data_IF_358875455125
#
_entry.id   IF_358875455125
#
_cell.length_a   1.000
_cell.length_b   1.000
_cell.length_c   1.000
_cell.angle_alpha   90.00
_cell.angle_beta   90.00
_cell.angle_gamma   90.00
#
_symmetry.space_group_name_H-M   'P 1'
#
loop_
_entity.id
_entity.type
_entity.pdbx_description
1 polymer ?
#
# COMPACT_ATOMS: atom_id res chain seq x y z
N UNK A 1 4.62 6.41 -3.59
CA UNK A 1 5.80 6.97 -3.99
C UNK A 1 5.81 8.31 -4.53
N UNK A 2 6.63 8.92 -3.20
CA UNK A 2 6.85 10.38 -4.12
C UNK A 2 8.34 11.16 -3.32
N UNK A 3 9.06 10.88 -4.12
CA UNK A 3 10.33 11.77 -4.16
C UNK A 3 11.02 13.10 -3.65
N UNK A 4 11.53 13.54 -2.67
CA UNK A 4 12.35 14.37 -2.75
C UNK A 4 12.81 15.16 -3.80
N UNK A 5 13.66 14.48 -4.68
CA UNK A 5 13.82 14.61 -6.12
C UNK A 5 13.55 14.11 -7.27
N UNK A 6 13.78 14.75 -8.37
CA UNK A 6 12.94 14.15 -9.92
C UNK A 6 13.73 13.14 -10.01
N UNK A 7 15.21 12.72 -9.72
CA UNK A 7 14.88 11.76 -9.59
C UNK A 7 14.98 10.10 -9.40
N UNK A 8 14.31 10.39 -8.15
CA UNK A 8 14.02 9.70 -6.87
C UNK A 8 12.46 9.66 -7.54
N UNK A 9 11.83 10.50 -7.61
CA UNK A 9 10.60 10.26 -8.52
C UNK A 9 10.05 9.74 -9.65
N UNK A 10 11.44 9.80 -10.35
CA UNK A 10 11.14 9.33 -11.76
C UNK A 10 11.17 7.80 -11.41
N UNK A 11 12.71 7.57 -10.54
CA UNK A 11 13.18 6.51 -10.70
C UNK A 11 11.82 5.41 -10.59
N UNK A 12 10.88 5.76 -9.71
CA UNK A 12 9.72 5.02 -9.41
C UNK A 12 8.46 5.03 -10.54
N UNK A 13 7.85 6.33 -10.91
CA UNK A 13 6.82 6.80 -10.90
C UNK A 13 7.03 6.56 -12.64
N UNK A 14 8.05 6.91 -13.26
CA UNK A 14 8.39 6.61 -14.84
C UNK A 14 7.78 8.24 -15.72
N UNK A 15 7.65 9.52 -14.58
CA UNK A 15 6.97 10.93 -14.76
C UNK A 15 7.81 11.51 -14.74
N UNK A 16 7.91 13.01 -15.07
CA UNK A 16 8.28 13.94 -14.97
C UNK A 16 8.19 14.76 -13.58
N UNK A 17 8.97 14.77 -12.78
CA UNK A 17 8.68 15.56 -11.75
C UNK A 17 8.34 17.34 -11.81
N UNK A 18 9.10 17.51 -12.73
CA UNK A 18 8.51 19.80 -12.90
C UNK A 18 7.26 19.51 -13.51
N UNK A 19 6.95 18.87 -14.38
CA UNK A 19 5.76 18.88 -14.85
C UNK A 19 4.55 18.77 -13.85
N UNK A 20 5.21 17.52 -12.55
CA UNK A 20 4.14 17.28 -11.80
C UNK A 20 4.03 18.42 -10.87
N UNK A 21 4.90 18.95 -10.55
CA UNK A 21 4.68 20.56 -9.48
C UNK A 21 4.39 21.51 -10.69
N UNK A 22 4.32 21.68 -11.30
CA UNK A 22 3.78 23.01 -12.47
C UNK A 22 2.15 22.03 -12.43
N UNK A 23 1.54 21.24 -12.80
CA UNK A 23 0.18 20.99 -12.85
C UNK A 23 -0.48 20.99 -11.33
N UNK A 24 0.11 21.18 -9.83
CA UNK A 24 0.18 21.31 -8.94
C UNK A 24 -0.04 22.74 -8.55
N UNK A 25 0.99 23.09 -9.03
CA UNK A 25 0.67 25.18 -8.69
C UNK A 25 -0.38 25.52 -9.36
N UNK A 26 -0.75 25.25 -10.73
CA UNK A 26 -1.69 25.57 -11.23
C UNK A 26 -2.96 25.32 -10.95
N UNK A 27 -2.66 23.61 -10.63
CA UNK A 27 -3.95 23.65 -10.05
C UNK A 27 -4.38 24.26 -8.43
N UNK A 28 -3.51 25.03 -7.90
CA UNK A 28 -3.67 26.05 -6.62
C UNK A 28 -4.07 27.15 -6.77
N UNK A 29 -3.48 27.61 -8.07
CA UNK A 29 -3.37 29.06 -8.54
C UNK A 29 -4.79 28.86 -8.69
N UNK A 30 -5.74 28.28 -10.02
CA UNK A 30 -6.81 28.13 -10.11
C UNK A 30 -8.04 28.10 -9.02
N UNK A 31 -7.45 26.98 -8.29
CA UNK A 31 -8.62 27.05 -7.07
C UNK A 31 -8.51 28.45 -6.10
N UNK A 32 -7.58 29.39 -5.86
CA UNK A 32 -7.55 30.69 -5.35
C UNK A 32 -8.00 31.42 -6.19
N UNK A 33 -7.85 31.18 -7.65
CA UNK A 33 -8.94 32.25 -8.21
C UNK A 33 -10.27 31.78 -8.40
N UNK A 34 -10.50 30.82 -8.59
CA UNK A 34 -11.97 30.70 -8.28
C UNK A 34 -12.38 30.84 -6.97
N UNK A 35 -11.83 31.18 -5.79
CA UNK A 35 -12.76 31.25 -4.47
C UNK A 35 -13.20 29.45 -4.13
N UNK A 36 -12.65 28.65 -4.70
CA UNK A 36 -13.11 27.25 -4.36
C UNK A 36 -12.88 26.68 -2.84
N UNK A 37 -13.62 26.59 -1.25
CA UNK A 37 -13.66 26.07 -0.54
C UNK A 37 -13.34 24.21 -0.30
N UNK A 38 -12.86 23.96 -1.35
CA UNK A 38 -12.43 22.46 -1.34
C UNK A 38 -11.50 22.17 -0.77
N UNK A 39 -11.17 21.89 0.27
CA UNK A 39 -9.63 21.21 0.96
C UNK A 39 -9.00 20.13 0.35
N UNK A 40 -7.95 20.03 -0.39
CA UNK A 40 -6.91 19.39 -0.81
C UNK A 40 -5.86 18.17 0.16
N UNK A 41 -6.03 16.92 -0.12
CA UNK A 41 -5.56 16.20 1.16
C UNK A 41 -4.39 15.43 0.20
N UNK A 42 -2.78 15.85 0.24
CA UNK A 42 -1.40 15.68 -0.60
C UNK A 42 -1.24 13.99 0.13
N UNK A 43 -1.67 13.02 -0.26
CA UNK A 43 -0.78 11.50 0.35
C UNK A 43 0.67 11.85 0.00
N UNK A 44 1.53 11.35 0.86
CA UNK A 44 2.64 11.30 0.94
C UNK A 44 3.79 10.27 1.67
N UNK A 45 3.89 9.15 0.31
CA UNK A 45 4.51 7.93 0.34
C UNK A 45 6.38 8.04 -0.01
N UNK A 46 6.84 8.14 1.10
CA UNK A 46 8.77 8.40 0.85
C UNK A 46 9.23 6.93 -0.08
N UNK A 47 10.06 6.87 -0.76
CA UNK A 47 10.96 5.87 -1.49
C UNK A 47 11.43 4.68 -0.02
N UNK A 48 11.99 5.62 0.53
CA UNK A 48 12.40 4.51 1.93
C UNK A 48 11.63 4.04 2.78
N UNK A 49 10.39 4.40 3.28
CA UNK A 49 9.12 4.18 3.86
C UNK A 49 8.68 2.70 2.75
N UNK A 50 8.46 2.75 1.37
CA UNK A 50 7.67 1.70 0.89
C UNK A 50 8.62 0.86 1.14
N UNK A 51 9.59 1.01 0.39
CA UNK A 51 10.76 -0.32 0.15
C UNK A 51 11.31 -0.82 1.78
N UNK A 52 11.42 0.00 2.52
CA UNK A 52 11.43 -0.97 4.06
C UNK A 52 9.89 -1.57 4.39
N UNK A 53 8.69 -1.34 4.27
CA UNK A 53 7.77 -1.77 4.09
C UNK A 53 7.46 -3.17 3.80
N UNK A 54 7.69 -3.03 2.70
CA UNK A 54 7.60 -4.46 1.68
C UNK A 54 8.39 -4.92 1.75
N UNK A 55 9.92 -5.15 2.26
CA UNK A 55 11.08 -6.23 2.40
C UNK A 55 10.56 -6.57 3.68
N UNK A 56 9.75 -5.50 4.83
CA UNK A 56 10.07 -6.41 6.27
C UNK A 56 8.55 -7.53 5.89
N UNK A 57 7.43 -6.84 4.99
CA UNK A 57 6.12 -7.52 5.14
C UNK A 57 6.48 -8.98 4.23
N UNK A 58 6.66 -9.03 3.35
CA UNK A 58 7.08 -9.68 2.23
C UNK A 58 8.50 -10.04 1.76
N UNK A 59 9.45 -9.82 2.29
CA UNK A 59 10.85 -10.74 2.38
C UNK A 59 11.81 -10.19 1.19
N UNK A 60 10.99 -9.13 -0.15
CA UNK A 60 11.43 -9.12 -1.22
C UNK A 60 11.84 -7.51 -1.45
N UNK A 61 12.63 -6.83 -2.27
CA UNK A 61 12.17 -5.55 -2.70
C UNK A 61 11.09 -5.01 -3.80
N UNK A 62 10.91 -3.94 -3.64
CA UNK A 62 9.46 -3.25 -4.55
C UNK A 62 9.75 -4.11 -6.30
N UNK A 63 8.82 -4.26 -6.68
CA UNK A 63 9.10 -4.92 -8.39
C UNK A 63 9.48 -4.10 -8.96
N UNK A 64 9.28 -2.80 -9.36
CA UNK A 64 10.03 -1.33 -10.00
C UNK A 64 11.42 -0.54 -9.69
N UNK A 65 11.64 -0.98 -8.17
CA UNK A 65 13.26 -0.76 -7.75
C UNK A 65 13.87 -1.81 -8.65
N UNK A 66 15.06 -1.56 -9.38
CA UNK A 66 16.29 -2.26 -9.93
C UNK A 66 17.25 -2.60 -9.01
N UNK A 67 18.00 -1.11 -8.63
CA UNK A 67 18.98 -0.91 -7.93
C UNK A 67 18.84 -2.00 -6.51
N UNK A 68 20.16 -3.15 -6.03
CA UNK A 68 20.17 -3.33 -4.89
C UNK A 68 20.65 -2.47 -4.02
N UNK A 69 21.26 -1.37 -4.29
CA UNK A 69 21.69 0.18 -3.19
C UNK A 69 20.56 0.48 -2.22
N UNK A 70 19.70 0.03 -2.06
CA UNK A 70 18.58 0.60 -1.32
C UNK A 70 18.65 0.50 0.13
N UNK A 71 19.31 -0.36 0.57
CA UNK A 71 20.12 0.10 2.16
C UNK A 71 21.08 0.75 2.36
N UNK A 72 19.87 2.40 2.17
CA UNK A 72 20.50 3.44 2.83
C UNK A 72 20.07 4.69 2.24
N UNK A 73 18.71 4.67 1.66
CA UNK A 73 17.70 5.69 1.37
C UNK A 73 17.79 6.46 2.29
N UNK A 74 17.72 7.44 2.14
CA UNK A 74 17.19 8.37 3.74
C UNK A 74 15.67 8.28 3.54
N UNK A 75 14.98 8.52 4.20
CA UNK A 75 13.62 8.81 4.95
C UNK A 75 13.43 10.08 4.08
N UNK A 76 12.67 10.45 2.97
CA UNK A 76 12.54 11.97 2.46
C UNK A 76 11.53 12.78 2.70
N UNK A 77 10.67 11.84 3.54
CA UNK A 77 8.98 12.62 3.73
C UNK A 77 9.10 14.04 4.14
N UNK A 78 9.87 14.53 5.20
CA UNK A 78 10.06 15.59 6.08
C UNK A 78 10.41 16.71 4.94
N UNK A 79 11.65 16.34 3.91
CA UNK A 79 11.49 16.82 2.86
C UNK A 79 10.33 17.53 1.86
N UNK A 80 9.80 16.36 1.48
CA UNK A 80 8.63 17.00 0.36
C UNK A 80 7.74 17.32 1.00
N UNK A 81 7.65 17.44 2.38
CA UNK A 81 6.40 17.90 2.96
C UNK A 81 6.68 19.13 3.23
N UNK A 82 7.87 19.69 3.63
CA UNK A 82 8.05 20.94 3.53
C UNK A 82 8.03 21.34 2.24
N UNK A 83 8.92 21.22 1.33
CA UNK A 83 7.91 21.88 -0.55
C UNK A 83 6.94 21.88 -0.48
N UNK A 84 6.20 21.17 -0.34
CA UNK A 84 4.61 21.33 -0.32
C UNK A 84 4.05 22.18 0.69
N UNK A 85 4.61 22.36 1.41
CA UNK A 85 3.98 23.53 2.27
C UNK A 85 3.92 24.72 1.83
N UNK A 86 5.32 24.80 0.96
CA UNK A 86 5.91 26.46 0.31
C UNK A 86 4.19 26.44 -0.87
N UNK A 87 3.49 25.20 -1.49
CA UNK A 87 2.78 25.61 -2.68
C UNK A 87 1.21 25.94 -1.63
N UNK A 88 1.10 24.79 -0.62
CA UNK A 88 -0.60 24.94 -0.28
C UNK A 88 -0.90 25.59 0.60
N UNK A 89 -2.07 25.81 1.13
CA UNK A 89 -2.95 26.86 1.87
C UNK A 89 -2.90 25.67 3.47
N UNK A 90 -1.98 25.94 4.45
CA UNK A 90 -2.03 25.58 5.47
C UNK A 90 -3.08 25.13 6.43
N UNK A 91 -4.05 25.87 6.50
CA UNK A 91 -5.50 26.25 6.75
C UNK A 91 -6.10 25.37 6.22
N UNK A 92 -6.72 24.99 5.14
CA UNK A 92 -7.48 24.25 4.33
C UNK A 92 -6.73 22.60 4.12
N UNK A 93 -5.13 22.79 3.27
CA UNK A 93 -5.05 21.51 2.70
C UNK A 93 -4.26 20.75 3.85
N UNK A 94 -3.67 19.36 3.66
CA UNK A 94 -3.52 18.71 4.55
C UNK A 94 -2.30 17.68 3.93
N UNK A 95 -0.96 17.83 4.61
CA UNK A 95 -0.22 16.70 3.75
C UNK A 95 -0.41 15.07 4.93
N UNK A 96 -0.52 14.35 4.57
CA UNK A 96 -0.54 12.99 4.92
C UNK A 96 0.05 12.02 4.47
N UNK A 97 1.14 11.76 5.54
CA UNK A 97 2.01 10.14 5.30
C UNK A 97 1.01 9.21 5.14
N UNK A 98 1.28 8.41 3.43
CA UNK A 98 0.45 7.58 3.09
C UNK A 98 0.94 6.48 3.82
N UNK A 99 -0.27 5.59 4.13
CA UNK A 99 0.06 4.03 4.95
C UNK A 99 0.88 3.60 2.90
N UNK A 100 1.14 2.14 3.53
CA UNK A 100 1.71 1.10 2.62
C UNK A 100 0.89 -0.16 2.52
N UNK A 101 0.35 -0.33 1.24
CA UNK A 101 0.13 -1.67 0.78
C UNK A 101 0.74 -1.87 -0.05
N UNK A 102 0.57 -3.22 -0.40
CA UNK A 102 1.63 -4.31 -1.46
C UNK A 102 0.92 -4.50 -2.50
N UNK A 103 0.05 -3.60 -2.91
CA UNK A 103 -1.17 -4.11 -4.15
C UNK A 103 -0.17 -3.72 -5.70
N UNK A 104 1.02 -2.90 -5.40
CA UNK A 104 2.04 -3.13 -6.68
C UNK A 104 2.36 -4.67 -7.10
N UNK A 105 2.96 -5.00 -5.54
CA UNK A 105 3.93 -6.28 -5.69
C UNK A 105 3.08 -7.52 -6.25
N UNK A 106 1.99 -7.48 -6.39
CA UNK A 106 1.18 -8.99 -6.37
C UNK A 106 1.93 -9.74 -7.03
N UNK A 107 2.55 -9.86 -7.97
CA UNK A 107 3.15 -10.66 -9.20
C UNK A 107 4.15 -11.25 -8.47
N UNK A 108 4.63 -10.75 -7.51
CA UNK A 108 5.94 -11.40 -6.89
C UNK A 108 5.37 -12.18 -5.29
N UNK A 109 4.01 -12.16 -5.17
CA UNK A 109 3.61 -13.03 -4.01
C UNK A 109 3.70 -14.53 -4.67
N UNK A 110 4.20 -15.49 -3.95
CA UNK A 110 3.87 -17.24 -3.45
C UNK A 110 2.27 -16.95 -3.56
N UNK A 111 1.68 -17.72 -4.27
CA UNK A 111 -0.26 -17.66 -3.58
C UNK A 111 0.27 -19.21 -2.85
N UNK A 112 0.51 -20.06 -3.02
CA UNK A 112 1.05 -21.19 -2.38
C UNK A 112 0.88 -21.36 -0.96
N UNK A 113 1.51 -20.01 -0.32
CA UNK A 113 2.23 -19.91 1.16
C UNK A 113 1.32 -19.38 1.78
N UNK A 114 0.41 -18.33 0.89
CA UNK A 114 -0.35 -17.76 1.55
C UNK A 114 -1.70 -18.55 2.25
N UNK A 115 -1.69 -17.86 3.64
CA UNK A 115 -2.75 -18.39 5.43
C UNK A 115 -4.00 -16.96 4.81
N UNK A 116 -4.32 -17.59 4.04
CA UNK A 116 -5.69 -17.31 3.58
C UNK A 116 -6.93 -16.51 4.91
N UNK A 117 -7.13 -17.66 5.70
CA UNK A 117 -7.08 -17.29 7.05
C UNK A 117 -7.38 -16.30 7.73
N UNK A 118 -6.10 -15.55 8.31
CA UNK A 118 -5.39 -14.55 9.00
C UNK A 118 -6.23 -13.55 7.82
N UNK A 119 -6.36 -13.26 6.91
CA UNK A 119 -6.67 -12.07 6.16
C UNK A 119 -8.29 -12.02 6.26
N UNK A 120 -8.51 -10.12 5.93
CA UNK A 120 -9.95 -9.72 5.66
C UNK A 120 -9.71 -9.28 4.67
N UNK A 121 -11.15 -9.15 4.07
CA UNK A 121 -10.77 -8.15 2.37
C UNK A 121 -11.32 -6.29 3.27
N UNK A 122 -10.12 -5.54 3.07
CA UNK A 122 -10.35 -4.69 3.68
C UNK A 122 -11.39 -3.25 2.80
N UNK A 123 -11.74 -3.94 1.91
CA UNK A 123 -12.84 -3.22 0.90
C UNK A 123 -14.09 -3.86 0.73
N UNK A 124 -14.25 -4.81 1.73
CA UNK A 124 -15.76 -5.57 1.77
C UNK A 124 -16.47 -4.33 1.71
N UNK A 125 -16.83 -3.60 2.98
CA UNK A 125 -17.64 -2.83 3.07
C UNK A 125 -18.22 -2.03 1.60
N UNK A 126 -16.99 -0.71 1.22
CA UNK A 126 -17.11 -0.49 -0.24
C UNK A 126 -17.61 -1.40 -1.50
N UNK A 127 -16.95 -2.33 -1.35
CA UNK A 127 -17.45 -3.60 -2.32
C UNK A 127 -18.96 -3.74 -2.26
N UNK A 128 -20.04 -3.91 -1.10
CA UNK A 128 -21.14 -3.55 -0.88
C UNK A 128 -21.79 -2.49 -1.25
N UNK A 129 -21.25 -1.36 -1.14
CA UNK A 129 -21.88 0.11 -1.56
C UNK A 129 -21.70 0.72 -2.34
N UNK A 130 -20.22 0.81 -2.89
CA UNK A 130 -19.98 1.58 -4.06
C UNK A 130 -19.72 0.93 -5.08
N UNK A 131 -20.22 1.79 -6.19
CA UNK A 131 -19.98 1.05 -7.65
C UNK A 131 -18.44 1.25 -8.17
N UNK A 132 -17.94 0.30 -8.89
CA UNK A 132 -16.53 1.33 -9.49
C UNK A 132 -16.40 0.97 -10.89
N UNK A 133 -16.77 2.07 -11.49
CA UNK A 133 -17.17 1.93 -12.98
C UNK A 133 -16.23 2.64 -13.83
N UNK A 134 -15.09 1.98 -14.82
CA UNK A 134 -13.98 2.36 -15.89
C UNK A 134 -15.43 3.39 -16.80
N UNK A 135 -13.98 3.99 -17.46
CA UNK A 135 -14.57 4.98 -18.16
C UNK A 135 -15.54 4.51 -19.52
N UNK A 136 -15.42 2.70 -20.20
CA UNK A 136 -16.00 2.09 -20.75
C UNK A 136 -17.35 1.24 -20.50
N UNK A 137 -18.22 2.02 -19.11
CA UNK A 137 -18.91 1.63 -18.41
C UNK A 137 -19.36 0.17 -17.82
N UNK A 138 -17.47 -0.46 -17.60
CA UNK A 138 -17.25 -1.46 -16.92
C UNK A 138 -17.66 -1.44 -15.35
N UNK A 139 -18.41 -1.65 -14.91
CA UNK A 139 -18.25 -1.97 -13.41
C UNK A 139 -17.74 -3.51 -12.99
N UNK A 140 -16.73 -2.77 -12.45
CA UNK A 140 -15.55 -3.96 -11.51
C UNK A 140 -15.47 -4.12 -10.01
N UNK A 141 -14.98 -4.72 -9.49
CA UNK A 141 -15.32 -5.21 -7.81
C UNK A 141 -14.43 -3.89 -7.14
N UNK A 142 -13.33 -3.48 -7.40
CA UNK A 142 -12.86 -3.05 -6.11
C UNK A 142 -11.60 -1.86 -7.20
N UNK A 143 -11.40 -0.72 -6.49
CA UNK A 143 -10.39 0.27 -6.82
C UNK A 143 -9.09 -0.61 -6.72
N UNK A 144 -9.03 -1.77 -6.13
CA UNK A 144 -7.46 -2.45 -5.77
C UNK A 144 -7.42 -3.56 -7.52
N UNK A 145 -8.83 -3.83 -7.80
CA UNK A 145 -8.38 -4.21 -9.41
C UNK A 145 -8.47 -3.67 -10.38
N UNK A 146 -6.82 -3.23 -10.52
CA UNK A 146 -6.26 -2.36 -11.49
C UNK A 146 -6.72 -2.74 -13.04
N UNK A 147 -6.76 -4.16 -13.08
CA UNK A 147 -6.71 -5.02 -14.48
C UNK A 147 -8.07 -5.04 -14.75
N UNK A 148 -9.46 -4.91 -13.84
CA UNK A 148 -10.68 -4.94 -14.10
C UNK A 148 -11.05 -6.37 -14.56
N UNK A 149 -10.17 -7.34 -13.65
CA UNK A 149 -10.23 -8.69 -13.83
C UNK A 149 -11.79 -9.04 -13.22
N UNK A 150 -12.09 -8.39 -12.29
CA UNK A 150 -13.53 -9.06 -11.25
C UNK A 150 -14.49 -8.11 -12.09
N UNK A 151 -15.02 -8.11 -13.16
CA UNK A 151 -16.22 -7.47 -13.72
C UNK A 151 -17.44 -8.39 -13.61
N UNK A 152 -18.00 -7.40 -12.67
CA UNK A 152 -19.63 -7.33 -12.64
C UNK A 152 -20.76 -7.54 -13.79
N UNK A 153 -20.51 -6.66 -14.53
CA UNK A 153 -21.54 -5.83 -15.63
C UNK A 153 -21.43 -4.83 -16.77
N UNK A 154 -21.53 -4.43 -17.44
CA UNK A 154 -21.39 -3.19 -17.90
C UNK A 154 -23.08 -2.02 -18.53
N UNK A 155 -22.73 -1.09 -17.72
CA UNK A 155 -23.39 0.19 -17.29
C UNK A 155 -24.59 0.75 -18.98
N UNK A 156 -23.55 -0.06 -20.27
CA UNK A 156 -23.91 0.56 -21.15
C UNK A 156 -25.19 -0.75 -21.79
N UNK A 157 -24.84 -1.91 -21.26
CA UNK A 157 -25.70 -2.99 -21.61
C UNK A 157 -26.72 -3.32 -20.71
N UNK A 158 -26.65 -2.97 -19.27
CA UNK A 158 -27.70 -3.81 -18.16
C UNK A 158 -27.84 -1.96 -17.52
N UNK A 159 -28.72 -1.68 -16.73
CA UNK A 159 -29.03 -0.74 -15.72
C UNK A 159 -28.20 -0.90 -14.74
N UNK A 160 -28.17 0.02 -13.96
CA UNK A 160 -26.63 -0.27 -12.26
C UNK A 160 -27.78 -0.83 -11.38
N UNK A 161 -28.83 -0.86 -10.99
CA UNK A 161 -30.12 -2.14 -10.59
C UNK A 161 -29.91 -3.73 -10.90
N UNK A 162 -30.10 -3.95 -11.80
CA UNK A 162 -29.24 -4.86 -12.55
C UNK A 162 -28.29 -5.76 -12.25
N UNK A 163 -27.36 -4.53 -11.98
CA UNK A 163 -25.85 -5.54 -11.49
C UNK A 163 -25.65 -5.17 -10.37
N UNK A 164 -26.37 -4.53 -9.67
CA UNK A 164 -26.45 -4.14 -8.11
C UNK A 164 -26.80 -5.47 -7.62
N UNK A 165 -28.07 -6.02 -7.81
CA UNK A 165 -28.83 -6.69 -7.74
C UNK A 165 -28.36 -8.30 -8.12
N UNK A 166 -27.67 -8.13 -9.18
CA UNK A 166 -27.14 -9.41 -9.65
C UNK A 166 -26.66 -10.88 -8.70
N UNK A 167 -26.68 -12.08 -9.18
CA UNK A 167 -25.93 -13.02 -8.48
C UNK A 167 -24.57 -12.66 -8.71
N UNK A 168 -23.72 -12.76 -9.38
CA UNK A 168 -23.14 -12.30 -9.63
C UNK A 168 -21.72 -11.74 -8.47
N UNK A 169 -22.30 -10.30 -8.12
CA UNK A 169 -22.24 -9.75 -7.07
C UNK A 169 -22.15 -9.83 -5.61
N UNK A 170 -23.61 -10.81 -5.39
CA UNK A 170 -24.04 -11.13 -4.53
C UNK A 170 -22.82 -12.29 -3.93
N UNK A 171 -22.74 -13.30 -4.74
CA UNK A 171 -21.40 -14.38 -4.84
C UNK A 171 -20.34 -13.68 -4.51
N UNK A 172 -19.71 -12.86 -5.07
CA UNK A 172 -18.68 -12.42 -4.57
C UNK A 172 -18.33 -11.63 -3.20
N UNK A 173 -19.11 -10.94 -2.48
CA UNK A 173 -19.75 -10.44 -1.70
C UNK A 173 -19.82 -11.31 -0.54
N UNK A 174 -20.48 -12.59 -0.71
CA UNK A 174 -20.55 -13.91 0.14
C UNK A 174 -19.32 -14.69 0.47
N UNK A 175 -18.22 -14.66 -1.35
CA UNK A 175 -16.89 -15.24 -1.03
C UNK A 175 -16.09 -14.64 -0.54
N UNK A 176 -15.60 -12.97 -1.00
CA UNK A 176 -15.21 -12.39 -0.08
C UNK A 176 -15.16 -12.19 1.29
N UNK A 177 -16.56 -12.53 2.29
CA UNK A 177 -17.04 -12.67 3.54
C UNK A 177 -16.47 -13.78 4.15
N UNK A 178 -16.76 -14.62 3.38
CA UNK A 178 -15.77 -16.59 3.91
C UNK A 178 -14.48 -16.60 3.37
N UNK A 179 -13.84 -15.36 3.60
CA UNK A 179 -12.39 -15.25 3.07
C UNK A 179 -12.33 -16.66 1.93
N UNK A 180 -12.91 -16.78 0.73
CA UNK A 180 -12.50 -17.56 -0.59
C UNK A 180 -11.66 -16.82 -1.29
N UNK A 181 -11.15 -16.39 -0.55
CA UNK A 181 -10.02 -15.54 -1.65
C UNK A 181 -9.11 -15.96 -3.08
N UNK A 182 -8.91 -17.23 -3.00
CA UNK A 182 -8.17 -18.13 -3.76
C UNK A 182 -9.10 -18.17 -4.68
N UNK A 183 -9.81 -18.69 -4.68
CA UNK A 183 -11.11 -19.35 -5.42
C UNK A 183 -11.55 -18.30 -6.39
N UNK A 184 -11.92 -17.05 -6.03
CA UNK A 184 -12.25 -15.94 -6.52
C UNK A 184 -11.30 -15.24 -7.29
N UNK A 185 -10.03 -15.48 -7.20
CA UNK A 185 -9.17 -14.84 -8.35
C UNK A 185 -8.27 -13.82 -8.41
N UNK A 186 -8.39 -13.62 -9.81
CA UNK A 186 -7.73 -11.76 -9.74
C UNK A 186 -6.94 -11.11 -8.83
N UNK A 187 -7.31 -9.92 -8.50
CA UNK A 187 -6.84 -9.55 -7.36
C UNK A 187 -6.91 -10.27 -5.80
N UNK A 188 -8.02 -10.68 -5.74
CA UNK A 188 -8.35 -11.16 -4.23
C UNK A 188 -7.29 -12.69 -3.91
N UNK A 189 -6.55 -13.14 -4.68
CA UNK A 189 -5.79 -14.58 -4.51
C UNK A 189 -4.15 -13.71 -4.18
N UNK A 190 -4.35 -12.68 -4.05
CA UNK A 190 -3.19 -12.11 -3.45
C UNK A 190 -3.55 -10.82 -2.33
N UNK A 191 -4.82 -11.21 -1.26
CA UNK A 191 -5.30 -10.37 -0.59
C UNK A 191 -4.54 -9.67 0.81
N UNK A 192 -3.33 -10.31 0.56
CA UNK A 192 -2.21 -9.81 1.52
C UNK A 192 -1.38 -8.36 1.14
N UNK A 193 -1.28 -8.30 -0.31
CA UNK A 193 -1.10 -7.41 -1.01
C UNK A 193 -2.01 -5.51 -0.80
N UNK A 194 -3.74 -5.99 -0.26
CA UNK A 194 -4.55 -5.15 0.06
C UNK A 194 -4.69 -4.75 1.50
N UNK A 195 -3.89 -5.45 2.56
CA UNK A 195 -3.53 -5.14 3.41
C UNK A 195 -2.87 -3.73 3.84
N UNK A 196 -3.28 -2.78 4.77
CA UNK A 196 -2.43 -1.86 5.39
C UNK A 196 -1.31 -2.81 5.64
N UNK A 197 0.27 -2.51 5.63
CA UNK A 197 1.25 -3.09 6.08
C UNK A 197 2.38 -2.23 7.02
N UNK A 198 2.08 -2.37 7.80
CA UNK A 198 2.99 -1.25 9.08
C UNK A 198 4.32 -1.97 9.16
N UNK A 199 5.55 -0.96 9.21
CA UNK A 199 6.86 -1.29 9.67
C UNK A 199 6.50 -1.87 11.57
N UNK A 200 6.51 -2.97 11.64
CA UNK A 200 6.36 -3.81 12.75
C UNK A 200 7.55 -3.39 13.10
N UNK A 201 7.77 -3.06 14.74
CA UNK A 201 9.34 -3.35 15.06
C UNK A 201 9.14 -5.12 15.67
N UNK A 202 8.43 -5.86 15.30
CA UNK A 202 8.53 -7.41 15.20
C UNK A 202 9.99 -7.66 14.51
N UNK A 203 10.45 -7.08 13.84
CA UNK A 203 11.60 -7.22 12.97
C UNK A 203 12.71 -6.81 13.77
N UNK A 204 13.20 -5.78 14.66
CA UNK A 204 13.42 -5.16 16.02
C UNK A 204 13.81 -6.21 16.94
N UNK A 205 12.63 -6.68 17.19
CA UNK A 205 12.26 -8.26 18.46
C UNK A 205 13.47 -9.43 17.84
N UNK A 206 12.57 -9.75 16.45
CA UNK A 206 13.28 -10.74 15.77
C UNK A 206 14.89 -10.59 15.56
N UNK A 207 15.77 -9.40 15.08
CA UNK A 207 16.85 -8.81 15.20
C UNK A 207 17.60 -8.67 16.41
N UNK A 208 17.36 -8.51 17.38
CA UNK A 208 17.58 -8.11 18.44
C UNK A 208 17.74 -9.77 19.12
N UNK A 209 17.03 -10.90 19.09
CA UNK A 209 16.57 -12.03 19.21
C UNK A 209 18.11 -12.86 18.69
N UNK A 210 17.85 -12.56 17.01
CA UNK A 210 19.01 -13.69 16.57
C UNK A 210 20.52 -12.66 17.10
N UNK A 211 20.31 -11.40 16.82
CA UNK A 211 21.99 -11.32 17.90
C UNK A 211 22.34 -11.69 19.04
N UNK A 212 21.23 -11.62 19.83
CA UNK A 212 21.42 -12.45 21.14
C UNK A 212 21.28 -13.34 21.17
N UNK A 213 21.16 -14.44 20.45
CA UNK A 213 21.27 -15.91 20.37
C UNK A 213 23.21 -16.20 19.00
N UNK A 214 23.52 -15.16 18.69
CA UNK A 214 24.61 -15.02 17.83
C UNK A 214 25.65 -14.85 19.09
N UNK A 215 25.70 -13.36 19.98
CA UNK A 215 26.27 -13.41 21.17
C UNK A 215 26.01 -14.30 22.13
N UNK A 216 25.31 -14.93 22.78
CA UNK A 216 25.35 -16.48 23.91
C UNK A 216 25.93 -17.11 23.35
N UNK A 217 25.91 -17.33 21.87
CA UNK A 217 26.42 -18.64 21.10
C UNK A 217 28.10 -18.13 21.20
N UNK A 218 28.93 -17.26 20.95
CA UNK A 218 30.22 -16.79 21.10
C UNK A 218 30.72 -16.91 22.34
N UNK A 219 29.82 -16.25 23.60
CA UNK A 219 30.28 -16.48 24.86
C UNK A 219 30.19 -17.43 25.38
N UNK A 220 30.73 -18.32 26.22
CA UNK A 220 31.33 -19.19 26.55
C UNK A 220 30.74 -19.33 27.88
N UNK A 221 29.40 -19.25 28.44
CA UNK A 221 28.71 -18.54 29.20
C UNK A 221 27.79 -20.17 30.03
N UNK A 222 27.65 -20.30 31.44
CA UNK A 222 26.87 -21.30 31.38
C UNK A 222 25.95 -21.55 31.35
N UNK A 223 25.17 -22.78 31.74
CA UNK A 223 23.51 -22.61 31.28
C UNK A 223 22.70 -21.99 31.64
N UNK A 224 23.05 -21.65 33.04
CA UNK A 224 21.89 -20.84 34.12
C UNK A 224 22.01 -19.60 33.18
N UNK A 225 23.37 -18.92 33.30
CA UNK A 225 23.60 -17.57 32.59
C UNK A 225 22.76 -17.54 30.99
N UNK A 226 22.51 -18.21 29.84
CA UNK A 226 21.84 -18.16 29.00
C UNK A 226 20.69 -18.26 29.48
N UNK A 227 19.60 -19.02 30.05
CA UNK A 227 18.52 -19.01 30.41
C UNK A 227 18.51 -17.66 31.09
N UNK A 228 18.45 -16.96 31.50
CA UNK A 228 18.35 -16.29 32.67
C UNK A 228 17.86 -14.84 31.59
N UNK A 229 19.21 -15.33 30.30
CA UNK A 229 19.01 -14.01 29.23
C UNK A 229 17.95 -14.30 28.39
N UNK A 230 17.72 -15.14 28.24
CA UNK A 230 16.58 -15.62 27.15
C UNK A 230 15.32 -15.16 27.95
N UNK A 231 15.15 -15.44 29.13
CA UNK A 231 13.79 -15.19 30.13
C UNK A 231 13.72 -14.03 30.16
N UNK A 232 15.15 -12.90 29.53
CA UNK A 232 14.49 -11.29 30.18
C UNK A 232 14.28 -10.91 28.67
N UNK A 233 14.33 -11.74 27.82
CA UNK A 233 14.00 -10.76 26.06
C UNK A 233 13.34 -11.26 25.19
N UNK A 234 12.31 -12.67 25.95
CA UNK A 234 10.80 -13.23 25.75
C UNK A 234 9.65 -12.19 26.24
#
# INVERSE_FOLDING_TARGET
IDGSTPENYYNVKKIDFQNIMVNLRDFIQIRKKLNINVPLNVLVLSLHKYTHTIRNSFGFLPSKVKNSNLAGIPDDFVIVKKQLEDILDEKKDKIIESSVIGWAEREKINIKDLRYKKFKCPNLHRIKTEAFIAPDGTWYACCLDSNNELVLGNILALSINEIYFSIKRKDLIESLSKKQFREIGGPCKTVNCCQNLSVTNKTIKGRISNIIKFILKKLNLDKSTKMMIEKYFH
#
